data_IF_810622645541
#
_entry.id   IF_810622645541
#
_cell.length_a   1.000
_cell.length_b   1.000
_cell.length_c   1.000
_cell.angle_alpha   90.00
_cell.angle_beta   90.00
_cell.angle_gamma   90.00
#
_symmetry.space_group_name_H-M   'P 1'
#
loop_
_entity.id
_entity.type
_entity.pdbx_description
1 polymer ?
#
# COMPACT_ATOMS: atom_id res chain seq x y z
N UNK A 1 -11.85 -16.20 -18.74
CA UNK A 1 -12.74 -14.64 -19.50
C UNK A 1 -12.62 -13.42 -17.60
N UNK A 2 -11.50 -12.44 -18.30
CA UNK A 2 -11.06 -12.18 -17.11
C UNK A 2 -11.41 -10.48 -17.52
N UNK A 3 -12.39 -10.11 -16.14
CA UNK A 3 -13.33 -8.97 -16.02
C UNK A 3 -12.74 -7.38 -15.85
N UNK A 4 -11.05 -7.58 -15.77
CA UNK A 4 -10.05 -6.68 -16.17
C UNK A 4 -10.03 -5.48 -17.41
N UNK A 5 -10.63 -5.94 -18.29
CA UNK A 5 -10.47 -5.06 -19.66
C UNK A 5 -11.22 -3.68 -20.08
N UNK A 6 -12.76 -3.77 -19.13
CA UNK A 6 -13.95 -2.98 -19.77
C UNK A 6 -13.40 -1.59 -18.84
N UNK A 7 -12.79 -0.89 -17.73
CA UNK A 7 -12.71 -0.10 -16.64
C UNK A 7 -11.85 1.03 -17.33
N UNK A 8 -10.91 0.35 -18.24
CA UNK A 8 -9.82 1.79 -18.17
C UNK A 8 -10.14 2.59 -19.35
N UNK A 9 -11.22 2.83 -19.80
CA UNK A 9 -11.59 3.94 -21.28
C UNK A 9 -12.86 4.63 -19.99
N UNK A 10 -12.57 6.00 -19.35
CA UNK A 10 -12.77 7.30 -19.70
C UNK A 10 -11.85 8.12 -18.68
N UNK A 11 -11.25 8.66 -19.26
CA UNK A 11 -10.34 10.36 -19.10
C UNK A 11 -11.21 11.59 -18.26
N UNK A 12 -10.61 11.99 -17.13
CA UNK A 12 -11.21 13.02 -16.71
C UNK A 12 -9.77 14.22 -16.78
N UNK A 13 -9.14 15.48 -17.24
CA UNK A 13 -8.33 16.36 -17.74
C UNK A 13 -7.34 16.15 -16.26
N UNK A 14 -6.13 16.33 -16.56
CA UNK A 14 -4.88 15.91 -15.86
C UNK A 14 -4.77 16.97 -14.92
N UNK A 15 -5.28 18.11 -15.19
CA UNK A 15 -4.72 19.77 -14.48
C UNK A 15 -5.85 19.97 -13.26
N UNK A 16 -6.98 19.82 -12.98
CA UNK A 16 -8.13 19.77 -12.25
C UNK A 16 -7.71 18.75 -10.82
N UNK A 17 -6.67 17.42 -10.99
CA UNK A 17 -6.01 16.77 -10.29
C UNK A 17 -4.82 17.35 -9.92
N UNK A 18 -4.08 17.79 -10.47
CA UNK A 18 -2.54 18.49 -9.93
C UNK A 18 -2.85 19.61 -8.81
N UNK A 19 -4.06 20.53 -9.73
CA UNK A 19 -4.63 21.11 -8.24
C UNK A 19 -4.99 21.01 -6.91
N UNK A 20 -5.15 19.34 -7.09
CA UNK A 20 -5.70 19.19 -5.81
C UNK A 20 -4.47 18.63 -4.85
N UNK A 21 -3.27 18.24 -5.80
CA UNK A 21 -2.49 17.58 -5.48
C UNK A 21 -1.58 18.89 -4.32
N UNK A 22 -1.47 19.56 -5.06
CA UNK A 22 -0.71 21.27 -4.79
C UNK A 22 -1.11 21.67 -3.38
N UNK A 23 -2.87 21.48 -3.02
CA UNK A 23 -2.65 22.11 -1.91
C UNK A 23 -2.89 20.94 -0.84
N UNK A 24 -2.58 20.00 -1.02
CA UNK A 24 -1.81 19.45 0.20
C UNK A 24 -0.96 19.32 0.75
N UNK A 25 0.12 20.03 0.18
CA UNK A 25 1.53 19.75 0.28
C UNK A 25 2.11 21.14 1.32
N UNK A 26 1.14 22.09 1.43
CA UNK A 26 1.61 23.42 1.99
C UNK A 26 1.33 23.46 3.66
N UNK A 27 1.43 22.00 4.39
CA UNK A 27 0.93 22.65 5.76
C UNK A 27 2.45 22.16 6.64
N UNK A 28 2.91 22.06 6.16
CA UNK A 28 4.47 21.77 7.24
C UNK A 28 5.26 22.59 7.47
N UNK A 29 5.37 23.42 8.00
CA UNK A 29 6.25 23.96 8.90
C UNK A 29 6.94 23.34 9.68
N UNK A 30 8.60 23.14 9.67
CA UNK A 30 9.43 22.62 10.76
C UNK A 30 9.13 23.42 12.08
N UNK A 31 9.52 22.28 13.64
CA UNK A 31 10.33 23.43 14.10
C UNK A 31 10.92 22.41 14.75
N UNK A 32 12.32 22.59 15.04
CA UNK A 32 13.65 22.28 15.46
C UNK A 32 13.59 22.42 16.77
N UNK A 33 14.51 20.96 17.58
CA UNK A 33 14.99 20.57 19.43
C UNK A 33 13.99 19.73 19.45
N UNK A 34 14.62 18.84 20.08
CA UNK A 34 14.19 18.09 21.52
C UNK A 34 13.71 16.55 20.69
N UNK A 35 14.21 15.48 20.54
CA UNK A 35 13.65 14.28 19.73
C UNK A 35 13.40 13.47 20.92
N UNK A 36 12.45 13.57 22.37
CA UNK A 36 11.91 12.72 23.15
C UNK A 36 10.54 13.18 23.04
N UNK A 37 9.81 13.90 23.02
CA UNK A 37 8.82 14.41 23.24
C UNK A 37 7.97 14.58 21.50
N UNK A 38 8.89 14.01 20.83
CA UNK A 38 8.65 13.64 19.09
C UNK A 38 8.11 12.13 19.40
N UNK A 39 8.79 11.18 19.77
CA UNK A 39 8.71 9.75 20.10
C UNK A 39 7.42 9.39 20.79
N UNK A 40 7.18 10.61 21.53
CA UNK A 40 6.01 10.11 22.75
C UNK A 40 4.78 10.03 22.13
N UNK A 41 4.62 11.27 21.02
CA UNK A 41 3.46 11.16 20.31
C UNK A 41 3.14 10.27 19.37
N UNK A 42 4.14 9.63 19.05
CA UNK A 42 3.59 8.67 18.03
C UNK A 42 3.43 6.73 19.14
N UNK A 43 3.18 6.98 20.42
CA UNK A 43 1.89 6.41 21.55
C UNK A 43 0.84 6.32 19.86
N UNK A 44 0.59 5.60 18.67
CA UNK A 44 -0.33 5.04 18.35
C UNK A 44 -1.21 4.34 19.46
N UNK A 45 -2.25 4.29 20.27
CA UNK A 45 -2.56 3.83 21.33
C UNK A 45 -3.39 2.31 19.94
N UNK A 46 -2.92 1.44 20.01
CA UNK A 46 -2.94 0.23 18.98
C UNK A 46 -4.42 -0.39 19.33
N UNK A 47 -4.88 -0.27 20.50
CA UNK A 47 -6.37 -0.73 20.80
C UNK A 47 -7.56 0.34 20.51
N UNK A 48 -7.18 1.79 20.73
CA UNK A 48 -8.03 2.78 20.42
C UNK A 48 -9.02 2.48 19.04
N UNK A 49 -7.49 2.29 18.00
CA UNK A 49 -8.15 2.00 16.50
C UNK A 49 -8.77 1.42 16.10
N UNK A 50 -9.36 0.07 16.92
CA UNK A 50 -10.36 -1.08 16.38
C UNK A 50 -11.73 -1.04 17.67
N UNK A 51 -11.49 -0.36 18.62
CA UNK A 51 -12.82 0.23 19.32
C UNK A 51 -14.07 0.94 18.29
N UNK A 52 -13.14 0.67 16.96
CA UNK A 52 -14.00 1.73 15.87
C UNK A 52 -14.19 1.57 14.72
N UNK A 53 -14.56 0.53 14.10
CA UNK A 53 -14.37 0.08 13.05
C UNK A 53 -15.51 0.70 12.47
N UNK A 54 -15.62 1.69 11.78
CA UNK A 54 -16.76 2.34 11.39
C UNK A 54 -17.84 1.01 10.51
N UNK A 55 -18.97 1.16 11.04
CA UNK A 55 -19.79 0.24 10.32
C UNK A 55 -20.09 1.29 9.33
N UNK A 56 -18.86 1.58 8.28
CA UNK A 56 -19.91 1.44 6.91
C UNK A 56 -20.92 0.73 6.03
N UNK A 57 -21.72 1.42 5.53
CA UNK A 57 -22.82 0.61 4.74
C UNK A 57 -21.97 0.00 4.12
N UNK A 58 -22.13 -1.44 4.07
CA UNK A 58 -22.06 -2.42 3.26
C UNK A 58 -22.57 -2.22 2.34
N UNK A 59 -22.09 -1.80 1.16
CA UNK A 59 -22.57 -1.50 0.01
C UNK A 59 -23.27 -2.46 -0.93
N UNK A 60 -24.92 -2.63 -0.37
CA UNK A 60 -25.76 -3.69 -0.71
C UNK A 60 -25.54 -4.49 -2.61
N UNK A 61 -25.03 -5.82 -1.81
CA UNK A 61 -23.87 -6.33 -2.99
C UNK A 61 -22.83 -6.61 -3.97
N UNK A 62 -21.83 -5.18 -3.27
CA UNK A 62 -20.44 -5.32 -3.49
C UNK A 62 -20.21 -6.81 -2.98
N UNK A 63 -20.55 -7.32 -1.55
CA UNK A 63 -19.61 -8.25 -1.26
C UNK A 63 -20.32 -9.91 -2.05
N UNK A 64 -21.17 -9.50 -2.65
CA UNK A 64 -21.84 -10.75 -3.22
C UNK A 64 -20.92 -10.57 -4.89
N UNK A 65 -20.78 -9.39 -5.37
CA UNK A 65 -19.54 -9.11 -6.33
C UNK A 65 -18.28 -9.82 -6.31
N UNK A 66 -17.83 -9.77 -5.32
CA UNK A 66 -16.40 -10.31 -4.73
C UNK A 66 -16.60 -11.08 -4.63
N UNK A 67 -17.84 -12.48 -4.29
CA UNK A 67 -18.27 -13.87 -4.51
C UNK A 67 -17.83 -14.06 -2.75
N UNK A 68 -18.07 -13.00 -2.19
CA UNK A 68 -17.69 -12.85 -0.43
C UNK A 68 -19.20 -12.95 0.47
N UNK A 69 -18.87 -14.11 1.49
CA UNK A 69 -20.02 -13.58 2.39
C UNK A 69 -19.39 -12.80 3.74
N UNK A 70 -20.45 -12.17 4.23
CA UNK A 70 -20.06 -11.16 5.72
C UNK A 70 -19.27 -11.76 6.87
N UNK A 71 -19.33 -13.53 6.73
CA UNK A 71 -17.98 -14.04 7.86
C UNK A 71 -16.85 -14.24 7.24
N UNK A 72 -16.40 -14.26 5.70
CA UNK A 72 -15.33 -13.66 5.37
C UNK A 72 -14.39 -12.49 5.62
N UNK A 73 -15.47 -11.22 5.02
CA UNK A 73 -15.01 -10.24 5.20
C UNK A 73 -14.56 -10.33 6.68
N UNK A 74 -15.35 -10.45 7.87
CA UNK A 74 -15.11 -10.74 8.90
C UNK A 74 -13.39 -11.53 9.23
N UNK A 75 -13.66 -12.44 8.58
CA UNK A 75 -12.31 -13.57 8.68
C UNK A 75 -11.34 -12.72 8.08
N UNK A 76 -11.31 -11.57 7.11
CA UNK A 76 -10.16 -11.54 6.30
C UNK A 76 -9.23 -9.72 7.28
N UNK A 77 -10.80 -9.14 8.02
CA UNK A 77 -10.34 -8.03 8.35
C UNK A 77 -9.33 -8.28 9.71
N UNK A 78 -9.97 -9.20 10.22
CA UNK A 78 -9.73 -9.87 11.88
C UNK A 78 -7.90 -10.27 11.34
N UNK A 79 -8.17 -11.33 10.62
CA UNK A 79 -6.37 -11.95 10.29
C UNK A 79 -5.63 -10.57 10.00
N UNK A 80 -5.79 -9.66 9.22
CA UNK A 80 -4.90 -8.54 8.80
C UNK A 80 -4.71 -7.86 10.31
N UNK A 81 -5.45 -7.89 10.97
CA UNK A 81 -5.26 -7.43 12.65
C UNK A 81 -3.86 -7.88 13.01
N UNK A 82 -3.30 -8.92 12.76
CA UNK A 82 -2.20 -9.62 13.45
C UNK A 82 -0.86 -9.55 12.53
N UNK A 83 -1.08 -9.00 11.24
CA UNK A 83 -0.52 -8.47 10.69
C UNK A 83 -0.28 -6.95 10.55
N UNK A 84 -1.36 -6.12 10.75
CA UNK A 84 -1.19 -4.89 11.07
C UNK A 84 0.15 -4.26 11.95
N UNK A 85 0.04 -5.26 13.33
CA UNK A 85 0.73 -5.19 14.23
C UNK A 85 2.20 -5.19 14.40
N UNK A 86 2.99 -6.13 13.03
CA UNK A 86 4.24 -5.97 12.53
C UNK A 86 4.18 -5.48 11.34
N UNK A 87 3.53 -4.31 11.08
CA UNK A 87 3.46 -4.24 9.44
C UNK A 87 4.70 -3.77 8.58
N UNK A 88 5.67 -3.14 9.08
CA UNK A 88 6.68 -2.21 8.49
C UNK A 88 7.78 -3.59 8.35
N UNK A 89 7.90 -4.65 9.04
CA UNK A 89 8.78 -5.53 9.36
C UNK A 89 8.00 -6.42 8.19
N UNK A 90 6.76 -6.88 8.07
CA UNK A 90 6.37 -7.84 7.59
C UNK A 90 5.98 -7.16 6.04
N UNK A 91 5.93 -6.24 5.81
CA UNK A 91 5.90 -5.53 4.37
C UNK A 91 7.63 -6.12 3.60
N UNK A 92 8.76 -5.46 4.62
CA UNK A 92 10.26 -5.47 4.52
C UNK A 92 10.43 -7.36 4.25
N UNK A 93 9.92 -8.47 4.76
CA UNK A 93 9.96 -9.52 4.50
C UNK A 93 9.10 -9.87 3.33
N UNK A 94 8.21 -9.69 2.68
CA UNK A 94 8.00 -9.82 1.42
C UNK A 94 8.20 -9.56 0.53
N UNK A 95 9.14 -8.25 0.05
CA UNK A 95 9.60 -8.10 -0.51
C UNK A 95 11.03 -8.63 -0.85
N UNK A 96 11.68 -9.13 0.35
CA UNK A 96 12.75 -9.69 0.34
C UNK A 96 12.78 -11.05 0.14
N UNK A 97 11.13 -11.76 0.35
CA UNK A 97 11.00 -13.26 -0.38
C UNK A 97 10.69 -13.01 -1.42
N UNK A 98 10.40 -11.74 -1.97
CA UNK A 98 9.47 -11.76 -3.77
C UNK A 98 11.09 -11.70 -4.79
N UNK A 99 12.04 -10.83 -3.84
CA UNK A 99 13.26 -11.18 -4.73
C UNK A 99 13.91 -12.17 -4.67
N UNK A 100 13.81 -13.02 -4.14
CA UNK A 100 14.68 -14.32 -3.95
C UNK A 100 13.52 -15.01 -4.83
N UNK A 101 12.39 -14.93 -5.43
CA UNK A 101 11.53 -15.45 -6.19
C UNK A 101 11.71 -15.67 -7.70
N UNK A 102 11.51 -14.06 -7.90
CA UNK A 102 11.52 -13.12 -9.13
C UNK A 102 12.92 -12.34 -9.18
N UNK A 103 14.11 -12.47 -9.39
CA UNK A 103 14.79 -11.96 -10.09
C UNK A 103 15.08 -10.55 -11.02
N UNK A 104 13.73 -10.97 -12.04
CA UNK A 104 13.71 -9.67 -13.02
C UNK A 104 12.83 -8.54 -12.33
N UNK A 105 12.14 -8.73 -11.28
CA UNK A 105 11.36 -8.36 -10.19
C UNK A 105 12.39 -7.57 -9.58
N UNK A 106 13.69 -8.01 -8.56
CA UNK A 106 14.83 -7.00 -7.92
C UNK A 106 15.52 -6.50 -9.26
N UNK A 107 15.78 -6.60 -10.06
CA UNK A 107 16.14 -5.97 -11.60
C UNK A 107 15.86 -4.86 -11.43
N UNK A 108 14.61 -5.06 -11.74
CA UNK A 108 13.73 -3.78 -12.05
C UNK A 108 13.75 -2.68 -11.18
N UNK A 109 13.97 -3.23 -9.78
CA UNK A 109 14.27 -1.99 -8.17
C UNK A 109 16.09 -1.55 -8.07
N UNK A 110 16.59 -2.46 -8.86
CA UNK A 110 17.88 -1.51 -9.27
C UNK A 110 18.38 -0.72 -10.25
N UNK A 111 17.58 -0.83 -11.40
CA UNK A 111 17.34 0.02 -12.45
C UNK A 111 16.74 0.93 -12.05
N UNK A 112 15.62 1.23 -11.60
CA UNK A 112 14.89 2.40 -10.89
C UNK A 112 15.79 3.30 -9.68
N UNK A 113 17.00 2.76 -9.17
CA UNK A 113 17.85 3.52 -8.44
C UNK A 113 17.10 2.93 -6.72
N UNK A 114 16.13 1.61 -6.66
CA UNK A 114 15.61 2.00 -5.25
C UNK A 114 16.77 0.21 -4.65
N UNK A 115 17.40 -0.49 -5.59
CA UNK A 115 18.35 -1.10 -5.10
C UNK A 115 19.71 -0.58 -5.44
N UNK A 116 20.69 -0.78 -4.58
CA UNK A 116 22.42 -0.82 -5.25
C UNK A 116 22.87 -1.59 -6.32
N UNK A 117 22.78 -2.96 -6.06
CA UNK A 117 22.89 -3.57 -7.24
C UNK A 117 21.98 -5.26 -7.07
N UNK A 118 22.31 -6.05 -8.16
CA UNK A 118 21.16 -7.32 -8.14
C UNK A 118 21.91 -8.46 -7.09
N UNK A 119 23.32 -7.83 -6.65
CA UNK A 119 24.35 -8.98 -5.57
C UNK A 119 23.75 -8.36 -4.09
N UNK A 120 22.90 -7.65 -4.10
CA UNK A 120 22.53 -7.69 -2.60
C UNK A 120 21.53 -8.96 -2.22
N UNK A 121 22.25 -10.24 -2.68
CA UNK A 121 21.50 -11.63 -2.38
C UNK A 121 21.73 -12.01 -1.05
N UNK A 122 22.25 -11.19 0.05
CA UNK A 122 22.31 -11.34 1.60
C UNK A 122 21.00 -10.51 1.49
N UNK A 123 19.97 -11.09 2.53
CA UNK A 123 19.10 -10.83 3.14
C UNK A 123 18.99 -9.74 4.48
N UNK A 124 20.51 -9.53 5.02
CA UNK A 124 20.81 -8.57 5.96
C UNK A 124 20.72 -7.16 5.05
N UNK A 125 21.62 -7.33 4.07
CA UNK A 125 21.51 -5.55 3.31
C UNK A 125 20.44 -5.34 2.69
N UNK A 126 19.20 -6.31 2.03
CA UNK A 126 18.04 -5.79 1.50
C UNK A 126 16.95 -5.00 3.20
N UNK A 127 17.37 -5.66 4.37
CA UNK A 127 16.83 -5.51 5.14
C UNK A 127 17.48 -3.84 5.83
N UNK A 128 18.53 -3.94 5.51
CA UNK A 128 18.94 -2.28 5.61
C UNK A 128 18.94 -1.50 4.81
N UNK A 129 18.04 -1.62 3.79
CA UNK A 129 17.95 -0.67 2.82
C UNK A 129 16.78 0.48 3.21
N UNK A 130 17.16 1.61 3.69
CA UNK A 130 15.96 2.78 3.90
C UNK A 130 15.12 2.76 3.41
N UNK A 131 15.25 3.07 1.41
CA UNK A 131 14.24 3.14 0.22
C UNK A 131 13.36 2.16 0.07
N UNK A 132 13.82 0.54 0.20
CA UNK A 132 12.77 -0.34 0.33
C UNK A 132 12.57 -0.08 1.53
N UNK A 133 12.67 -0.29 2.67
CA UNK A 133 11.59 -0.48 3.64
C UNK A 133 10.92 1.11 3.71
N UNK A 134 11.04 1.86 3.65
CA UNK A 134 9.98 3.15 3.15
C UNK A 134 8.79 2.98 2.09
N UNK A 135 9.07 1.89 0.59
CA UNK A 135 8.44 1.58 0.37
C UNK A 135 7.66 0.65 0.48
N UNK A 136 8.07 -0.07 1.34
CA UNK A 136 7.56 -1.49 1.70
C UNK A 136 6.21 -1.33 2.67
N UNK A 137 6.83 0.02 3.67
CA UNK A 137 5.57 0.87 4.37
C UNK A 137 4.88 1.43 3.50
N UNK A 138 4.74 1.74 2.52
CA UNK A 138 3.82 2.38 1.10
C UNK A 138 3.05 1.26 0.93
N UNK A 139 3.33 0.51 0.37
CA UNK A 139 2.80 -0.81 0.02
C UNK A 139 1.59 -1.43 0.91
N UNK A 140 2.49 -1.76 2.31
CA UNK A 140 1.63 -1.95 3.31
C UNK A 140 0.66 -1.11 4.16
N UNK A 141 0.73 0.18 4.33
CA UNK A 141 -0.12 1.40 4.37
C UNK A 141 -1.49 1.04 3.09
N UNK A 142 -0.94 1.01 2.13
CA UNK A 142 -2.48 0.90 0.87
C UNK A 142 -3.10 -0.39 1.23
N UNK A 143 -2.09 -1.28 1.20
CA UNK A 143 -2.82 -2.94 1.32
C UNK A 143 -3.94 -2.39 2.60
N UNK A 144 -3.68 -2.00 4.03
CA UNK A 144 -4.03 -1.69 5.00
C UNK A 144 -5.16 -0.59 4.97
N UNK A 145 -5.40 0.27 4.26
CA UNK A 145 -6.56 0.92 3.30
C UNK A 145 -7.51 0.22 2.94
N UNK A 146 -6.70 -0.57 2.14
CA UNK A 146 -7.60 -1.20 1.30
C UNK A 146 -8.75 -2.32 1.84
N UNK A 147 -7.93 -3.44 2.65
CA UNK A 147 -8.52 -3.89 3.32
C UNK A 147 -9.43 -3.77 4.63
N UNK A 148 -9.39 -2.43 4.95
CA UNK A 148 -10.17 -2.25 6.28
C UNK A 148 -11.39 -1.14 5.72
N UNK A 149 -11.49 -1.17 4.22
CA UNK A 149 -12.38 -0.77 3.22
C UNK A 149 -13.09 -1.46 2.34
N UNK A 150 -12.39 -2.71 2.61
CA UNK A 150 -12.91 -3.54 1.63
C UNK A 150 -14.39 -4.34 0.82
N UNK A 151 -15.10 -3.70 2.08
CA UNK A 151 -16.68 -3.55 1.56
C UNK A 151 -17.10 -2.57 1.14
N UNK A 152 -16.39 -1.53 0.66
CA UNK A 152 -16.39 -0.01 -0.12
C UNK A 152 -15.66 -0.19 -1.44
N UNK A 153 -16.92 -0.05 -1.98
CA UNK A 153 -16.10 -0.51 -4.18
C UNK A 153 -15.35 0.85 -4.23
N UNK A 154 -16.17 2.28 -3.88
CA UNK A 154 -15.74 2.97 -4.26
C UNK A 154 -14.04 3.09 -4.14
N UNK A 155 -13.89 2.81 -3.00
CA UNK A 155 -12.93 3.38 -1.93
C UNK A 155 -12.20 2.46 -2.47
N UNK A 156 -12.26 1.20 -2.31
CA UNK A 156 -10.98 0.05 -3.19
C UNK A 156 -10.40 0.62 -4.13
N UNK A 157 -11.64 0.72 -5.17
CA UNK A 157 -11.42 0.83 -6.73
C UNK A 157 -10.69 2.65 -7.20
N UNK A 158 -10.97 3.21 -6.26
CA UNK A 158 -9.97 4.53 -6.34
C UNK A 158 -8.63 4.03 -5.95
N UNK A 159 -8.40 4.00 -4.64
CA UNK A 159 -7.07 3.29 -4.01
C UNK A 159 -6.83 2.49 -5.12
N UNK A 160 -6.74 1.49 -5.71
CA UNK A 160 -5.95 0.55 -6.44
C UNK A 160 -5.48 1.42 -7.91
N UNK A 161 -6.58 2.30 -8.39
CA UNK A 161 -6.57 3.42 -9.50
C UNK A 161 -5.34 4.11 -9.69
N UNK A 162 -5.32 4.47 -7.95
CA UNK A 162 -4.23 5.77 -8.04
C UNK A 162 -3.31 4.89 -8.29
N UNK A 163 -2.99 3.53 -7.27
CA UNK A 163 -1.52 3.22 -6.93
C UNK A 163 -1.19 2.18 -8.34
N UNK A 164 -1.94 1.74 -8.90
CA UNK A 164 -1.49 1.12 -10.21
C UNK A 164 -1.07 2.31 -11.29
N UNK A 165 -1.87 3.30 -11.31
CA UNK A 165 -1.01 4.45 -12.30
C UNK A 165 0.05 4.83 -11.88
N UNK A 166 0.62 4.70 -10.92
CA UNK A 166 1.78 5.10 -10.07
C UNK A 166 2.99 3.98 -10.55
N UNK A 167 2.21 2.62 -10.24
CA UNK A 167 3.10 1.69 -11.36
C UNK A 167 3.92 2.13 -12.89
N UNK A 168 2.53 2.30 -13.23
CA UNK A 168 2.47 2.40 -14.46
C UNK A 168 3.89 3.38 -15.11
N UNK A 169 4.01 4.28 -14.39
CA UNK A 169 4.83 5.83 -14.49
C UNK A 169 6.31 4.91 -14.84
N UNK A 170 6.61 3.84 -14.22
CA UNK A 170 7.99 3.31 -14.69
C UNK A 170 8.24 2.84 -15.51
N UNK A 171 8.80 3.10 -16.40
CA UNK A 171 9.33 2.39 -17.63
C UNK A 171 9.69 1.15 -17.46
N UNK A 172 9.10 -0.29 -18.34
CA UNK A 172 9.31 -1.59 -18.16
C UNK A 172 8.21 -2.55 -16.74
N UNK A 173 8.09 -1.65 -16.15
CA UNK A 173 6.73 -2.40 -15.45
C UNK A 173 6.27 -3.12 -16.19
N UNK A 174 6.06 -4.62 -15.50
CA UNK A 174 5.52 -5.64 -15.81
C UNK A 174 4.19 -5.96 -14.63
N UNK A 175 2.86 -6.16 -15.58
CA UNK A 175 2.15 -6.80 -14.35
C UNK A 175 2.05 -7.68 -13.27
N UNK A 176 2.78 -8.62 -13.72
CA UNK A 176 3.49 -10.09 -13.54
C UNK A 176 4.04 -9.56 -12.12
N UNK A 177 5.03 -8.80 -12.26
CA UNK A 177 4.84 -7.97 -10.98
C UNK A 177 4.14 -8.01 -9.41
N UNK A 178 2.90 -7.88 -9.86
CA UNK A 178 1.63 -8.25 -9.02
C UNK A 178 1.42 -9.64 -8.19
N UNK A 179 1.66 -10.29 -8.78
CA UNK A 179 1.68 -11.95 -8.80
C UNK A 179 2.18 -12.75 -7.98
#
# INVERSE_FOLDING_TARGET
MCFCSKIFKRTTSDEDFDRKLASLQQDEGMPDGTNEKARERLKIDHNSFFSTFPRHNVEKGYLKKLGMTKQELYRIKASWKAVHRAVATAGLEMFVIAFMRDREMMQFFVKHGMLVSEEMDKHDDLRENAKLQKHAEGVMRVLDNIILNIDNEKKVHSLLQVNACRHRKFNGFKQEFFW
#
